data_IF_748232258716
#
_entry.id   IF_748232258716
#
_cell.length_a   1.000
_cell.length_b   1.000
_cell.length_c   1.000
_cell.angle_alpha   90.00
_cell.angle_beta   90.00
_cell.angle_gamma   90.00
#
_symmetry.space_group_name_H-M   'P 1'
#
loop_
_entity.id
_entity.type
_entity.pdbx_description
1 polymer ?
#
# COMPACT_ATOMS: atom_id res chain seq x y z
N UNK A 1 -38.60 -12.63 -1.73
CA UNK A 1 -38.15 -13.88 -1.99
C UNK A 1 -36.39 -13.89 -1.95
N UNK A 2 -35.64 -14.31 -0.80
CA UNK A 2 -34.05 -13.92 -0.95
C UNK A 2 -33.86 -14.95 -1.48
N UNK A 3 -33.17 -15.18 -3.07
CA UNK A 3 -32.45 -16.46 -3.31
C UNK A 3 -31.06 -16.33 -2.59
N UNK A 4 -30.66 -15.95 -1.39
CA UNK A 4 -30.00 -16.89 -0.41
C UNK A 4 -29.70 -18.04 -0.29
N UNK A 5 -29.72 -19.19 -1.46
CA UNK A 5 -30.36 -20.90 -1.08
C UNK A 5 -28.79 -21.24 -0.34
N UNK A 6 -28.46 -21.01 0.57
CA UNK A 6 -26.91 -21.10 1.38
C UNK A 6 -25.61 -21.07 0.63
N UNK A 7 -25.80 -19.75 -0.40
CA UNK A 7 -24.58 -19.06 -0.80
C UNK A 7 -23.74 -18.62 -0.33
N UNK A 8 -22.43 -18.51 -0.32
CA UNK A 8 -21.68 -17.14 0.42
C UNK A 8 -21.41 -16.05 0.05
N UNK A 9 -21.46 -15.26 0.69
CA UNK A 9 -21.64 -13.40 0.07
C UNK A 9 -20.76 -12.95 -0.30
N UNK A 10 -20.58 -12.55 -1.42
CA UNK A 10 -19.07 -12.24 -2.04
C UNK A 10 -17.99 -11.47 -1.19
N UNK A 11 -18.59 -10.54 -0.21
CA UNK A 11 -17.64 -10.07 0.79
C UNK A 11 -16.88 -11.15 1.77
N UNK A 12 -17.99 -12.40 2.23
CA UNK A 12 -17.09 -12.76 3.34
C UNK A 12 -16.55 -14.07 2.26
N UNK A 13 -16.50 -14.53 1.19
CA UNK A 13 -15.33 -15.31 0.43
C UNK A 13 -14.70 -14.50 -0.19
N UNK A 14 -14.20 -13.53 -0.53
CA UNK A 14 -13.25 -12.65 -0.31
C UNK A 14 -12.55 -12.54 0.88
N UNK A 15 -13.05 -12.33 1.65
CA UNK A 15 -12.55 -12.44 3.33
C UNK A 15 -11.66 -13.52 3.37
N UNK A 16 -12.33 -14.56 3.43
CA UNK A 16 -11.90 -15.58 3.59
C UNK A 16 -10.83 -15.96 2.49
N UNK A 17 -10.57 -15.54 1.28
CA UNK A 17 -9.55 -15.61 0.30
C UNK A 17 -8.41 -14.75 0.96
N UNK A 18 -8.62 -13.71 1.03
CA UNK A 18 -7.45 -13.33 1.57
C UNK A 18 -6.87 -13.55 2.81
N UNK A 19 -7.66 -14.13 3.94
CA UNK A 19 -7.36 -14.13 5.05
C UNK A 19 -6.28 -15.58 4.92
N UNK A 20 -6.83 -16.08 3.78
CA UNK A 20 -5.50 -17.11 3.36
C UNK A 20 -3.86 -16.95 2.54
N UNK A 21 -4.37 -15.69 1.82
CA UNK A 21 -2.60 -14.92 1.16
C UNK A 21 -2.06 -14.21 2.16
N UNK A 22 -0.90 -14.90 2.42
CA UNK A 22 0.31 -14.67 2.84
C UNK A 22 0.73 -13.71 2.06
N UNK A 23 1.05 -12.18 2.62
CA UNK A 23 1.76 -10.91 1.61
C UNK A 23 3.43 -11.64 1.41
N UNK A 24 3.92 -11.29 0.14
CA UNK A 24 5.33 -11.96 -0.46
C UNK A 24 6.06 -11.08 0.42
N UNK A 25 7.47 -11.62 1.14
CA UNK A 25 8.36 -10.73 1.81
C UNK A 25 9.67 -11.12 0.68
N UNK A 26 9.66 -11.85 -0.30
CA UNK A 26 11.03 -11.88 -1.43
C UNK A 26 10.92 -10.22 -1.37
N UNK A 27 12.24 -9.51 -1.22
CA UNK A 27 12.29 -8.14 -2.24
C UNK A 27 13.62 -8.36 -2.90
N UNK A 28 13.65 -7.47 -4.32
CA UNK A 28 14.96 -7.86 -4.49
C UNK A 28 14.90 -6.31 -5.33
N UNK A 29 16.32 -5.11 -5.78
CA UNK A 29 16.64 -4.12 -5.85
C UNK A 29 16.42 -4.40 -7.52
N UNK A 30 15.41 -3.34 -7.87
CA UNK A 30 15.42 -2.87 -9.20
C UNK A 30 15.82 -1.46 -9.62
N UNK A 31 16.26 -1.10 -10.71
CA UNK A 31 16.12 0.25 -11.25
C UNK A 31 15.16 0.84 -11.03
N UNK A 32 14.99 2.12 -11.20
CA UNK A 32 13.73 3.14 -11.29
C UNK A 32 13.01 3.03 -12.16
N UNK A 33 13.45 2.77 -13.58
CA UNK A 33 12.78 2.86 -14.89
C UNK A 33 11.62 1.36 -15.08
N UNK A 34 12.82 0.59 -14.03
CA UNK A 34 11.81 -1.25 -14.04
C UNK A 34 10.80 -1.37 -12.82
N UNK A 35 11.07 -0.30 -11.73
CA UNK A 35 10.33 -0.56 -10.72
C UNK A 35 8.68 0.04 -11.46
N UNK A 36 8.47 0.61 -12.19
CA UNK A 36 7.02 0.75 -12.43
C UNK A 36 6.17 -0.73 -12.63
N UNK A 37 5.02 -0.44 -12.01
CA UNK A 37 4.18 -1.61 -11.27
C UNK A 37 4.73 -2.74 -10.03
N UNK A 38 5.97 -2.41 -9.68
CA UNK A 38 6.32 -2.84 -8.90
C UNK A 38 5.94 -2.17 -6.83
N UNK A 39 5.73 -3.05 -6.14
CA UNK A 39 5.24 -2.62 -4.65
C UNK A 39 6.59 -2.55 -4.05
N UNK A 40 6.52 -1.03 -3.38
CA UNK A 40 7.58 -0.88 -2.64
C UNK A 40 7.87 -1.92 -1.22
N UNK A 41 8.94 -2.60 -1.00
CA UNK A 41 9.14 -3.25 0.16
C UNK A 41 9.11 -2.72 1.50
N UNK A 42 9.65 -1.33 1.82
CA UNK A 42 10.47 -0.69 2.72
C UNK A 42 9.99 0.82 2.27
N UNK A 43 9.38 1.39 3.43
CA UNK A 43 10.09 2.86 2.91
C UNK A 43 11.14 3.61 3.07
N UNK A 44 11.34 4.20 1.88
CA UNK A 44 12.47 4.48 1.42
C UNK A 44 12.35 6.04 2.15
N UNK A 45 13.21 5.93 3.25
CA UNK A 45 13.49 7.38 3.91
C UNK A 45 14.53 7.88 3.21
N UNK A 46 14.20 9.22 2.48
CA UNK A 46 14.54 10.25 1.59
C UNK A 46 15.94 10.74 2.41
N UNK A 47 17.08 10.04 2.28
CA UNK A 47 18.28 9.96 2.51
C UNK A 47 18.71 12.02 1.93
N UNK A 48 18.08 12.04 1.42
CA UNK A 48 18.06 13.44 0.80
C UNK A 48 16.12 14.16 0.86
N UNK A 49 16.38 14.63 2.06
CA UNK A 49 14.94 15.95 2.38
C UNK A 49 15.79 17.05 1.55
N UNK A 50 15.21 16.99 0.57
CA UNK A 50 14.74 17.96 -0.46
C UNK A 50 15.12 19.01 0.31
N UNK A 51 15.44 20.41 0.38
CA UNK A 51 15.16 21.46 1.23
C UNK A 51 13.61 22.40 0.74
N UNK A 52 13.29 21.83 -1.12
CA UNK A 52 12.42 22.40 -1.03
C UNK A 52 11.31 21.98 -0.86
N UNK A 53 10.94 20.64 -0.12
CA UNK A 53 9.99 20.29 0.45
C UNK A 53 9.80 20.25 2.00
N UNK A 54 10.77 20.46 2.25
CA UNK A 54 10.68 20.83 4.18
C UNK A 54 10.21 22.11 3.80
N UNK A 55 10.14 23.47 3.14
CA UNK A 55 9.61 24.48 3.10
C UNK A 55 7.90 24.38 3.14
N UNK A 56 7.96 23.64 2.42
CA UNK A 56 5.94 23.12 2.23
C UNK A 56 5.74 22.43 3.35
N UNK A 57 6.41 21.77 3.89
CA UNK A 57 5.61 20.86 4.76
C UNK A 57 5.79 21.56 5.93
N UNK A 58 6.68 22.79 6.22
CA UNK A 58 6.78 23.18 7.52
C UNK A 58 5.25 24.83 7.27
N UNK A 59 6.06 25.15 6.36
CA UNK A 59 4.20 25.58 5.95
C UNK A 59 2.97 25.59 6.07
N UNK A 60 2.60 24.38 6.23
CA UNK A 60 1.50 23.48 6.34
C UNK A 60 1.13 23.25 7.41
N UNK A 61 1.69 23.77 8.88
CA UNK A 61 1.68 23.19 9.76
C UNK A 61 0.82 24.42 10.68
N UNK A 62 -0.06 24.51 10.58
CA UNK A 62 -0.83 26.08 11.42
C UNK A 62 -0.34 25.29 13.37
N UNK A 63 0.60 26.37 13.92
CA UNK A 63 0.61 25.95 15.10
C UNK A 63 -1.05 26.39 15.87
N UNK A 64 -2.05 25.49 16.26
CA UNK A 64 -3.02 25.34 17.07
C UNK A 64 -3.18 24.03 18.00
#
# INVERSE_FOLDING_TARGET
MDFTAGLMPLDTALAQMLDRITPLNATETVPLLQAFSRVTAMTSSPRWMCPALITRRWMAMPSG
#
